data_IF_289521921271
#
_entry.id   IF_289521921271
#
_cell.length_a   1.000
_cell.length_b   1.000
_cell.length_c   1.000
_cell.angle_alpha   90.00
_cell.angle_beta   90.00
_cell.angle_gamma   90.00
#
_symmetry.space_group_name_H-M   'P 1'
#
loop_
_entity.id
_entity.type
_entity.pdbx_description
1 polymer ?
#
# COMPACT_ATOMS: atom_id res chain seq x y z
N UNK A 1 -12.59 13.88 23.20
CA UNK A 1 -11.84 14.74 23.28
C UNK A 1 -10.09 14.42 22.87
N UNK A 2 -9.81 15.82 22.67
CA UNK A 2 -8.45 15.29 22.73
C UNK A 2 -7.48 15.83 23.83
N UNK A 3 -6.52 15.10 24.35
CA UNK A 3 -5.49 14.87 24.94
C UNK A 3 -4.16 15.29 25.16
N UNK A 4 -3.43 16.42 25.90
CA UNK A 4 -2.34 16.46 25.57
C UNK A 4 -1.70 16.99 27.23
N UNK A 5 -0.58 16.01 27.38
CA UNK A 5 0.28 16.46 28.43
C UNK A 5 1.91 17.06 28.21
N UNK A 6 1.18 18.16 29.13
CA UNK A 6 2.70 19.55 28.86
C UNK A 6 3.13 19.78 30.66
N UNK A 7 4.26 19.19 30.65
CA UNK A 7 5.01 18.98 32.25
C UNK A 7 4.32 18.49 33.32
N UNK A 8 3.52 17.24 32.55
CA UNK A 8 3.10 15.98 34.03
C UNK A 8 1.37 16.84 33.99
N UNK A 9 0.43 17.51 33.71
CA UNK A 9 -0.52 18.05 33.44
C UNK A 9 -1.35 18.02 31.68
N UNK A 10 -2.50 16.95 32.52
CA UNK A 10 -3.11 16.26 31.52
C UNK A 10 -4.01 17.41 30.97
N UNK A 11 -4.92 18.15 29.95
CA UNK A 11 -5.14 18.98 29.19
C UNK A 11 -5.90 18.22 28.65
N UNK A 12 -7.48 18.60 28.76
CA UNK A 12 -8.55 18.01 27.84
C UNK A 12 -9.26 18.96 26.87
N UNK A 13 -9.51 19.21 25.79
CA UNK A 13 -9.83 20.42 24.58
C UNK A 13 -10.85 19.80 23.50
N UNK A 14 -11.44 20.46 22.90
CA UNK A 14 -12.06 20.05 22.02
C UNK A 14 -11.19 20.03 20.30
N UNK A 15 -11.32 18.73 20.23
CA UNK A 15 -10.28 18.29 18.60
C UNK A 15 -10.54 19.14 17.38
N UNK A 16 -9.42 19.88 17.15
CA UNK A 16 -9.76 20.56 15.80
C UNK A 16 -9.61 19.70 14.14
N UNK A 17 -8.71 18.30 14.94
CA UNK A 17 -9.29 17.45 13.70
C UNK A 17 -9.71 15.98 13.94
N UNK A 18 -9.92 15.45 13.14
CA UNK A 18 -10.19 13.82 14.01
C UNK A 18 -9.32 13.38 14.24
N UNK A 19 -9.39 11.96 15.36
CA UNK A 19 -8.21 11.28 15.58
C UNK A 19 -7.75 10.29 14.75
N UNK A 20 -8.43 10.32 13.42
CA UNK A 20 -8.21 9.45 12.47
C UNK A 20 -7.10 9.97 11.23
N UNK A 21 -7.29 11.42 11.08
CA UNK A 21 -6.63 12.14 10.26
C UNK A 21 -5.34 12.68 11.16
N UNK A 22 -5.25 12.60 12.58
CA UNK A 22 -4.19 12.83 13.00
C UNK A 22 -3.15 11.65 12.73
N UNK A 23 -3.48 10.29 13.06
CA UNK A 23 -3.34 9.04 13.08
C UNK A 23 -2.10 8.90 11.80
N UNK A 24 -2.86 9.30 10.62
CA UNK A 24 -2.50 9.47 9.14
C UNK A 24 -1.80 10.68 9.27
N UNK A 25 -1.66 11.43 9.99
CA UNK A 25 -0.60 12.64 9.56
C UNK A 25 0.69 11.96 10.69
N UNK A 26 0.59 11.28 11.41
CA UNK A 26 1.91 10.89 12.22
C UNK A 26 2.45 9.63 11.74
N UNK A 27 1.43 8.61 10.91
CA UNK A 27 2.30 7.81 10.51
C UNK A 27 2.53 8.26 8.74
N UNK A 28 2.20 9.11 8.53
CA UNK A 28 3.23 10.12 7.12
C UNK A 28 4.36 10.89 7.31
N UNK A 29 4.14 11.44 8.81
CA UNK A 29 6.00 12.00 9.16
C UNK A 29 6.46 11.35 9.49
N UNK A 30 6.09 9.78 10.63
CA UNK A 30 7.32 8.71 10.50
C UNK A 30 7.79 8.40 9.40
N UNK A 31 7.48 7.89 8.21
CA UNK A 31 7.27 7.56 7.03
C UNK A 31 8.30 8.89 6.42
N UNK A 32 7.64 9.30 6.53
CA UNK A 32 8.58 10.77 5.95
C UNK A 32 10.35 10.67 7.00
N UNK A 33 10.48 10.58 8.32
CA UNK A 33 11.82 10.60 8.83
C UNK A 33 12.60 9.06 8.04
N UNK A 34 12.00 8.49 7.86
CA UNK A 34 12.37 7.48 6.87
C UNK A 34 12.75 7.70 5.55
N UNK A 35 12.35 8.11 4.48
CA UNK A 35 12.89 8.90 3.31
C UNK A 35 13.39 10.57 3.48
N UNK A 36 14.37 10.30 4.61
CA UNK A 36 14.67 12.01 4.22
C UNK A 36 15.57 12.43 3.24
N UNK A 37 14.96 13.77 2.70
CA UNK A 37 15.96 14.12 1.08
C UNK A 37 17.33 14.43 1.73
N UNK A 38 18.05 14.01 0.70
CA UNK A 38 19.56 14.49 0.54
C UNK A 38 19.44 15.86 0.54
N UNK A 39 20.83 16.21 1.31
CA UNK A 39 20.81 17.38 1.60
C UNK A 39 21.97 18.12 0.92
N UNK A 40 22.50 16.84 0.24
CA UNK A 40 23.03 17.50 -1.51
C UNK A 40 22.31 17.33 -2.61
N UNK A 41 23.25 18.95 -3.05
CA UNK A 41 22.79 19.60 -4.33
C UNK A 41 22.82 18.37 -5.76
N UNK A 42 23.42 16.95 -5.56
CA UNK A 42 23.12 15.92 -6.77
C UNK A 42 22.88 14.95 -6.20
N UNK A 43 22.16 14.46 -5.45
CA UNK A 43 22.02 13.33 -4.90
C UNK A 43 22.08 12.07 -5.73
N UNK A 44 22.35 10.67 -5.43
CA UNK A 44 22.84 9.87 -6.19
C UNK A 44 20.84 8.91 -6.23
N UNK A 45 20.65 8.44 -7.54
CA UNK A 45 19.07 8.18 -7.40
C UNK A 45 18.41 7.13 -6.15
N UNK A 46 19.25 6.58 -5.77
CA UNK A 46 18.52 5.60 -4.23
C UNK A 46 18.86 6.58 -2.88
N UNK A 47 19.25 7.73 -2.76
CA UNK A 47 19.63 8.52 -1.63
C UNK A 47 18.12 8.53 -0.97
N UNK A 48 17.85 8.16 0.08
CA UNK A 48 17.00 8.11 1.10
C UNK A 48 16.24 6.95 0.83
N UNK A 49 16.67 6.13 -0.09
CA UNK A 49 15.07 4.78 -0.68
C UNK A 49 15.80 3.50 0.18
N UNK A 50 17.19 3.62 0.11
CA UNK A 50 18.13 2.08 0.86
C UNK A 50 17.89 2.11 1.98
N UNK A 51 17.87 0.38 2.53
CA UNK A 51 17.48 0.13 3.91
C UNK A 51 18.12 -0.89 3.72
N UNK A 52 19.00 -1.19 5.08
CA UNK A 52 19.90 -2.58 5.04
C UNK A 52 18.64 -3.54 5.28
N UNK A 53 18.56 -4.97 5.20
CA UNK A 53 17.67 -5.68 5.06
C UNK A 53 18.20 -6.73 6.47
N UNK A 54 19.12 -6.48 7.23
CA UNK A 54 19.90 -6.66 8.33
C UNK A 54 19.16 -6.41 9.25
N UNK A 55 19.88 -4.86 9.57
CA UNK A 55 19.42 -4.23 10.63
C UNK A 55 19.04 -2.91 10.13
N UNK A 56 18.03 -3.23 9.32
CA UNK A 56 16.90 -1.59 9.19
C UNK A 56 17.43 -0.46 8.66
N UNK A 57 18.67 -0.33 9.28
CA UNK A 57 19.20 1.06 9.31
C UNK A 57 19.20 1.01 7.73
N UNK A 58 19.38 3.01 7.20
CA UNK A 58 19.77 3.77 6.26
C UNK A 58 20.74 2.85 5.10
N UNK A 59 21.06 2.68 4.24
CA UNK A 59 22.14 2.84 3.26
C UNK A 59 22.46 3.89 2.79
N UNK A 60 23.72 4.61 2.79
CA UNK A 60 24.06 5.84 2.33
C UNK A 60 24.95 5.70 1.16
N UNK A 61 25.19 6.65 0.65
CA UNK A 61 25.85 6.81 -0.24
C UNK A 61 27.10 7.77 0.68
N UNK A 62 28.93 7.17 -0.38
CA UNK A 62 29.35 7.62 0.09
C UNK A 62 30.73 7.63 -0.82
N UNK A 63 31.30 8.96 -0.92
CA UNK A 63 32.69 9.02 -1.63
C UNK A 63 33.98 8.82 -1.52
N UNK A 64 34.55 7.87 -2.29
CA UNK A 64 36.37 7.74 -1.82
C UNK A 64 36.91 8.60 -3.21
N UNK A 65 38.12 8.86 -2.82
CA UNK A 65 38.99 8.89 -3.80
C UNK A 65 40.00 8.33 -4.21
N UNK A 66 40.22 8.11 -5.20
CA UNK A 66 41.54 7.08 -5.83
C UNK A 66 43.09 8.13 -5.88
N UNK A 67 44.18 7.50 -5.93
CA UNK A 67 45.25 8.13 -6.10
C UNK A 67 45.22 9.57 -7.56
N UNK A 68 44.42 8.63 -8.26
CA UNK A 68 44.31 9.56 -9.88
C UNK A 68 43.58 10.58 -9.75
N UNK A 69 42.93 10.76 -8.64
CA UNK A 69 42.00 11.86 -8.75
C UNK A 69 40.64 11.55 -8.56
N UNK A 70 40.24 10.65 -8.99
CA UNK A 70 38.87 9.92 -9.70
C UNK A 70 38.13 9.63 -8.24
N UNK A 71 36.59 9.97 -8.44
CA UNK A 71 35.64 10.01 -7.56
C UNK A 71 34.89 9.14 -7.50
N UNK A 72 34.65 8.15 -6.57
CA UNK A 72 33.72 6.83 -6.68
C UNK A 72 33.06 7.34 -5.53
N UNK A 73 31.83 6.71 -6.20
CA UNK A 73 30.66 6.75 -4.76
C UNK A 73 30.11 5.26 -4.46
N UNK A 74 30.09 4.95 -3.26
CA UNK A 74 29.54 3.63 -3.00
C UNK A 74 28.18 3.67 -1.52
N UNK A 75 27.02 2.60 -2.14
CA UNK A 75 26.65 2.64 -1.02
C UNK A 75 26.50 1.79 0.09
N UNK A 76 26.76 1.80 1.32
CA UNK A 76 27.42 1.31 2.99
C UNK A 76 26.00 1.43 3.83
N UNK A 77 25.75 0.44 4.72
CA UNK A 77 24.74 0.40 5.63
C UNK A 77 25.35 1.09 6.66
N UNK A 78 25.01 2.46 7.18
CA UNK A 78 25.35 3.66 7.94
C UNK A 78 25.82 2.84 9.54
N UNK A 79 25.02 1.24 9.52
CA UNK A 79 25.27 1.27 11.12
C UNK A 79 26.57 -0.17 10.53
N UNK A 80 26.89 -0.99 9.75
CA UNK A 80 28.06 -1.01 9.92
C UNK A 80 29.70 -0.31 9.46
N UNK A 81 29.58 0.72 9.16
CA UNK A 81 30.53 1.90 9.27
C UNK A 81 30.63 2.48 10.84
N UNK A 82 29.88 2.16 12.00
CA UNK A 82 30.33 2.46 13.12
C UNK A 82 30.94 1.49 13.45
N UNK A 83 32.09 2.19 14.17
CA UNK A 83 32.53 1.81 15.26
C UNK A 83 31.79 1.34 16.66
N UNK A 84 31.80 0.34 17.63
CA UNK A 84 31.05 0.11 18.62
C UNK A 84 31.17 1.26 19.39
N UNK A 85 31.71 2.26 19.69
CA UNK A 85 31.84 3.33 20.21
C UNK A 85 31.09 4.53 20.14
N UNK A 86 30.89 4.40 18.72
CA UNK A 86 29.81 5.41 17.64
C UNK A 86 28.16 4.91 18.10
N UNK A 87 27.94 3.11 18.28
CA UNK A 87 26.94 2.64 18.00
C UNK A 87 26.13 2.94 19.42
N UNK A 88 27.45 2.84 20.64
CA UNK A 88 26.30 3.15 21.95
C UNK A 88 25.99 1.50 22.57
N UNK A 89 25.18 1.41 22.52
CA UNK A 89 24.44 0.05 23.42
C UNK A 89 23.97 -0.85 21.79
N UNK A 90 23.67 0.06 20.70
CA UNK A 90 22.92 -0.76 19.88
C UNK A 90 23.69 -2.25 19.19
N UNK A 91 23.51 -2.99 18.42
CA UNK A 91 24.08 -4.00 18.01
C UNK A 91 25.04 -3.85 17.03
N UNK A 92 26.04 -3.52 16.43
CA UNK A 92 26.53 -3.67 15.31
C UNK A 92 25.55 -4.80 13.83
N UNK A 93 25.90 -4.58 12.60
CA UNK A 93 25.49 -5.03 11.56
C UNK A 93 26.51 -5.77 10.70
N UNK A 94 26.48 -7.28 10.60
CA UNK A 94 27.43 -8.02 9.31
C UNK A 94 27.47 -7.41 8.02
N UNK A 95 26.13 -6.37 7.56
CA UNK A 95 26.27 -5.87 6.29
C UNK A 95 27.45 -4.95 5.46
N UNK A 96 28.51 -5.40 5.72
CA UNK A 96 29.86 -4.84 5.60
C UNK A 96 30.12 -4.39 4.23
N UNK A 97 29.25 -5.20 3.24
CA UNK A 97 29.58 -4.64 1.63
C UNK A 97 29.35 -3.38 1.39
N UNK A 98 30.21 -2.78 0.42
CA UNK A 98 30.02 -1.22 -0.19
C UNK A 98 30.04 -1.62 -1.16
N UNK A 99 29.07 -1.07 -2.03
CA UNK A 99 28.32 -1.55 -3.26
C UNK A 99 28.37 -0.34 -4.22
N UNK A 100 29.30 -0.39 -5.46
CA UNK A 100 29.61 0.94 -6.63
C UNK A 100 27.91 1.24 -6.80
N UNK A 101 27.88 2.52 -6.92
CA UNK A 101 26.38 2.91 -6.53
C UNK A 101 26.88 2.91 -8.90
N UNK A 102 27.43 3.41 -9.25
CA UNK A 102 26.85 3.02 -11.25
C UNK A 102 26.37 2.30 -11.90
N UNK A 103 26.84 1.17 -10.89
CA UNK A 103 27.06 -0.60 -11.06
C UNK A 103 25.41 -0.87 -10.40
N UNK A 104 24.90 -0.71 -8.95
CA UNK A 104 23.99 -1.28 -8.35
C UNK A 104 22.91 -0.04 -9.02
N UNK A 105 23.04 0.98 -9.38
CA UNK A 105 21.69 1.54 -9.29
C UNK A 105 20.74 1.18 -10.50
N UNK A 106 22.00 0.19 -11.64
CA UNK A 106 21.05 0.42 -13.06
C UNK A 106 20.50 -1.56 -12.67
N UNK A 107 21.19 -2.12 -11.61
CA UNK A 107 20.87 -3.40 -11.17
C UNK A 107 20.16 -3.74 -10.29
N UNK A 108 19.42 -2.61 -9.00
CA UNK A 108 18.71 -2.33 -8.42
C UNK A 108 17.12 -2.36 -8.82
N UNK A 109 17.42 -1.27 -10.07
CA UNK A 109 16.06 -0.49 -10.79
C UNK A 109 15.81 -1.77 -11.41
N UNK A 110 16.54 -2.45 -12.55
CA UNK A 110 15.60 -3.93 -12.85
C UNK A 110 15.19 -5.06 -12.13
N UNK A 111 15.78 -4.63 -10.91
CA UNK A 111 14.85 -5.79 -10.01
C UNK A 111 14.13 -5.03 -9.22
N UNK A 112 13.88 -4.06 -8.86
CA UNK A 112 12.83 -3.51 -8.58
C UNK A 112 11.60 -3.10 -9.71
N UNK A 113 11.94 -3.06 -10.91
CA UNK A 113 10.88 -3.03 -12.04
C UNK A 113 10.30 -4.47 -12.24
N UNK A 114 11.03 -5.49 -12.18
CA UNK A 114 10.86 -6.61 -11.80
C UNK A 114 9.96 -7.60 -11.02
N UNK A 115 10.40 -6.87 -9.97
CA UNK A 115 9.32 -7.17 -8.64
C UNK A 115 8.15 -6.20 -9.14
N UNK A 116 7.75 -4.97 -9.42
CA UNK A 116 6.31 -4.38 -9.38
C UNK A 116 5.74 -4.57 -10.66
N UNK A 117 6.35 -5.33 -11.50
CA UNK A 117 5.66 -5.70 -12.94
C UNK A 117 5.14 -6.65 -12.68
N UNK A 118 5.72 -7.64 -11.40
CA UNK A 118 5.54 -9.39 -11.71
C UNK A 118 3.51 -9.19 -11.63
N UNK A 119 3.49 -9.91 -13.02
CA UNK A 119 1.62 -10.53 -12.95
C UNK A 119 1.06 -11.82 -11.59
N UNK A 120 1.99 -11.92 -11.23
CA UNK A 120 1.66 -12.89 -9.99
C UNK A 120 1.48 -12.38 -8.60
N UNK A 121 2.14 -11.25 -8.49
CA UNK A 121 2.16 -10.47 -7.41
C UNK A 121 0.97 -8.99 -7.64
N UNK A 122 1.07 -8.56 -8.86
CA UNK A 122 0.04 -7.63 -8.91
C UNK A 122 -1.11 -7.74 -8.60
N UNK A 123 -1.88 -8.61 -8.30
CA UNK A 123 -3.39 -9.00 -8.19
C UNK A 123 -3.31 -8.63 -6.50
N UNK A 124 -2.29 -8.93 -5.54
CA UNK A 124 -2.12 -8.35 -4.12
C UNK A 124 -2.05 -6.56 -4.01
N UNK A 125 -0.97 -6.21 -5.23
CA UNK A 125 -1.13 -4.89 -4.93
C UNK A 125 -2.21 -3.97 -5.51
N UNK A 126 -2.62 -4.39 -6.49
CA UNK A 126 -3.98 -4.11 -7.13
C UNK A 126 -5.32 -4.71 -7.85
N UNK A 127 -5.62 -5.39 -5.95
CA UNK A 127 -6.94 -6.44 -5.91
C UNK A 127 -8.40 -5.91 -7.70
N UNK A 128 -8.39 -6.60 -7.83
CA UNK A 128 -9.34 -6.41 -8.87
C UNK A 128 -10.17 -5.84 -8.28
N UNK A 129 -11.04 -4.41 -9.28
CA UNK A 129 -12.30 -3.95 -8.59
C UNK A 129 -13.46 -4.53 -7.90
N UNK A 130 -13.59 -4.82 -6.78
CA UNK A 130 -14.79 -5.57 -5.92
C UNK A 130 -15.70 -4.27 -5.96
N UNK A 131 -16.39 -3.48 -6.64
CA UNK A 131 -17.39 -3.00 -6.48
C UNK A 131 -17.96 -3.40 -5.41
N UNK A 132 -17.93 -2.80 -4.01
CA UNK A 132 -18.41 -3.01 -2.76
C UNK A 132 -20.10 -2.12 -3.24
N UNK A 133 -20.76 -3.05 -3.97
CA UNK A 133 -22.55 -2.86 -3.82
C UNK A 133 -22.65 -2.65 -2.56
N UNK A 134 -23.08 -1.89 -2.16
CA UNK A 134 -24.00 -1.44 -1.10
C UNK A 134 -25.48 -2.65 -0.97
N UNK A 135 -25.53 -3.55 -0.02
CA UNK A 135 -26.66 -4.13 -0.22
C UNK A 135 -27.64 -3.88 -0.53
N UNK A 136 -28.93 -4.46 -0.54
CA UNK A 136 -30.73 -3.84 -0.16
C UNK A 136 -30.56 -3.45 0.84
N UNK A 137 -31.46 -2.44 1.55
CA UNK A 137 -31.72 -1.97 2.51
C UNK A 137 -32.68 -3.52 3.70
N UNK A 138 -31.49 -3.58 4.35
CA UNK A 138 -32.48 -5.01 5.23
C UNK A 138 -33.83 -4.98 5.50
N UNK A 139 -33.73 -3.74 6.46
CA UNK A 139 -35.42 -3.50 6.54
C UNK A 139 -36.66 -3.51 5.56
N UNK A 140 -36.14 -3.34 4.17
CA UNK A 140 -36.68 -3.41 2.98
C UNK A 140 -37.31 -4.46 2.51
N UNK A 141 -36.35 -5.22 2.92
CA UNK A 141 -36.25 -6.94 2.50
C UNK A 141 -37.17 -7.53 3.47
N UNK A 142 -36.88 -7.23 4.79
CA UNK A 142 -37.48 -8.34 5.70
C UNK A 142 -38.95 -7.64 5.57
N UNK A 143 -39.70 -6.42 5.34
CA UNK A 143 -41.26 -5.70 4.82
C UNK A 143 -41.75 -7.11 3.77
N UNK A 144 -40.74 -7.01 2.93
CA UNK A 144 -41.16 -7.99 1.80
C UNK A 144 -41.65 -9.24 2.13
N UNK A 145 -40.21 -10.23 2.68
CA UNK A 145 -40.61 -11.56 3.11
C UNK A 145 -42.04 -11.30 3.85
N UNK A 146 -41.77 -10.76 5.07
CA UNK A 146 -43.35 -10.81 6.14
C UNK A 146 -44.26 -10.64 4.96
N UNK A 147 -44.56 -9.59 4.10
CA UNK A 147 -45.48 -9.33 3.18
C UNK A 147 -45.84 -10.79 2.44
N UNK A 148 -45.21 -11.17 1.90
CA UNK A 148 -44.64 -12.77 1.15
C UNK A 148 -45.32 -13.48 2.03
N UNK A 149 -45.05 -13.52 3.72
CA UNK A 149 -45.56 -14.79 4.50
C UNK A 149 -47.01 -14.67 5.16
N UNK A 150 -47.31 -13.48 5.12
CA UNK A 150 -48.94 -12.91 5.47
C UNK A 150 -49.65 -13.38 4.10
N UNK A 151 -49.14 -13.65 2.80
CA UNK A 151 -50.09 -13.90 1.49
C UNK A 151 -50.22 -15.39 1.66
N UNK A 152 -49.34 -16.15 2.82
CA UNK A 152 -49.27 -17.92 2.51
C UNK A 152 -49.83 -18.23 3.84
N UNK A 153 -50.40 -17.31 4.67
CA UNK A 153 -50.84 -17.63 5.92
C UNK A 153 -52.51 -18.02 5.74
N UNK A 154 -53.53 -17.61 5.00
CA UNK A 154 -54.68 -18.27 4.88
C UNK A 154 -54.41 -19.72 4.12
N UNK A 155 -53.39 -20.03 2.94
CA UNK A 155 -53.24 -21.06 2.70
C UNK A 155 -52.89 -22.28 3.69
N UNK A 156 -52.06 -22.00 4.45
CA UNK A 156 -51.34 -23.01 5.33
C UNK A 156 -52.53 -23.36 6.74
N UNK A 157 -53.59 -21.92 6.46
CA UNK A 157 -54.47 -22.84 7.46
C UNK A 157 -55.63 -23.21 6.63
N UNK A 158 -55.73 -23.83 5.39
CA UNK A 158 -56.25 -24.69 4.69
C UNK A 158 -57.67 -23.91 3.94
N UNK A 159 -57.69 -22.37 3.94
CA UNK A 159 -58.47 -21.34 3.59
C UNK A 159 -58.81 -20.79 2.45
N UNK A 160 -57.81 -20.94 1.33
CA UNK A 160 -57.37 -20.50 0.37
C UNK A 160 -56.70 -22.06 -0.90
N UNK A 161 -57.36 -21.71 -1.79
CA UNK A 161 -56.37 -22.59 -3.07
C UNK A 161 -55.28 -22.02 -2.90
N UNK A 162 -54.00 -22.90 -3.00
CA UNK A 162 -52.76 -22.43 -3.45
C UNK A 162 -52.44 -20.97 -4.88
N UNK A 163 -53.32 -21.07 -5.73
CA UNK A 163 -53.46 -20.49 -7.03
C UNK A 163 -53.34 -18.86 -6.61
N UNK A 164 -54.41 -18.52 -5.23
CA UNK A 164 -55.07 -17.51 -5.05
C UNK A 164 -53.49 -17.24 -3.75
N UNK A 165 -53.34 -17.57 -2.78
CA UNK A 165 -51.85 -17.69 -2.33
C UNK A 165 -50.85 -16.78 -3.33
N UNK A 166 -50.58 -17.82 -4.24
CA UNK A 166 -48.96 -17.26 -4.99
C UNK A 166 -49.63 -16.15 -6.14
N UNK A 167 -51.16 -15.96 -5.90
CA UNK A 167 -51.81 -14.67 -6.81
C UNK A 167 -51.45 -13.06 -5.96
N UNK A 168 -51.60 -13.24 -4.55
CA UNK A 168 -51.88 -12.31 -3.35
C UNK A 168 -49.54 -12.41 -3.60
N UNK A 169 -49.02 -13.32 -3.62
CA UNK A 169 -47.84 -13.46 -2.97
C UNK A 169 -47.17 -12.38 -3.92
N UNK A 170 -46.89 -12.90 -5.32
CA UNK A 170 -46.47 -12.43 -6.68
C UNK A 170 -46.09 -11.21 -6.58
N UNK A 171 -47.12 -10.01 -6.11
CA UNK A 171 -46.63 -8.92 -6.59
C UNK A 171 -45.16 -8.12 -5.35
N UNK A 172 -45.43 -8.59 -4.45
CA UNK A 172 -44.07 -9.04 -3.12
C UNK A 172 -42.85 -9.82 -3.73
N UNK A 173 -43.17 -10.63 -4.52
CA UNK A 173 -42.41 -11.31 -4.86
C UNK A 173 -41.53 -10.65 -5.97
N UNK A 174 -42.25 -10.34 -6.83
CA UNK A 174 -41.54 -9.75 -7.81
C UNK A 174 -40.63 -8.35 -7.58
N UNK A 175 -41.69 -7.96 -6.75
CA UNK A 175 -40.53 -6.52 -6.04
C UNK A 175 -39.64 -7.24 -5.62
N UNK A 176 -39.56 -8.07 -4.71
CA UNK A 176 -38.15 -8.64 -3.86
C UNK A 176 -37.35 -8.56 -4.90
N UNK A 177 -37.86 -9.52 -6.10
CA UNK A 177 -36.82 -10.07 -6.97
C UNK A 177 -35.75 -8.58 -7.86
N UNK A 178 -36.75 -7.83 -8.22
CA UNK A 178 -36.34 -6.67 -8.82
C UNK A 178 -35.22 -5.95 -8.09
N UNK A 179 -35.50 -5.38 -6.49
CA UNK A 179 -34.80 -5.38 -5.56
C UNK A 179 -33.17 -6.28 -5.44
N UNK A 180 -33.71 -7.28 -5.61
CA UNK A 180 -32.44 -8.08 -5.70
C UNK A 180 -31.62 -8.11 -6.70
N UNK A 181 -31.98 -8.14 -7.94
CA UNK A 181 -31.71 -7.91 -8.75
C UNK A 181 -30.87 -6.21 -9.18
N UNK A 182 -31.37 -4.83 -8.41
CA UNK A 182 -30.95 -3.96 -8.41
C UNK A 182 -29.54 -4.10 -7.82
N UNK A 183 -29.23 -4.94 -6.92
CA UNK A 183 -28.46 -5.02 -5.95
C UNK A 183 -27.57 -6.46 -6.23
N UNK A 184 -27.90 -6.74 -7.34
CA UNK A 184 -27.07 -8.03 -7.63
C UNK A 184 -25.74 -7.50 -7.78
N UNK A 185 -24.82 -8.29 -7.18
CA UNK A 185 -23.13 -8.29 -7.33
C UNK A 185 -22.98 -7.86 -8.84
N UNK A 186 -22.40 -6.98 -9.30
CA UNK A 186 -21.64 -6.71 -10.41
C UNK A 186 -20.58 -7.49 -10.30
N UNK A 187 -20.33 -8.47 -11.68
CA UNK A 187 -18.78 -9.01 -12.27
C UNK A 187 -17.84 -8.20 -11.70
N UNK A 188 -17.37 -9.22 -11.37
CA UNK A 188 -15.44 -8.23 -10.58
C UNK A 188 -15.25 -8.64 -12.30
N UNK A 189 -14.54 -6.95 -12.20
CA UNK A 189 -13.98 -6.97 -13.92
C UNK A 189 -12.27 -7.24 -12.81
N UNK A 190 -11.95 -8.36 -13.81
CA UNK A 190 -10.53 -8.88 -13.50
C UNK A 190 -9.60 -8.36 -14.26
N UNK A 191 -8.67 -7.20 -14.09
CA UNK A 191 -7.59 -6.51 -15.28
C UNK A 191 -6.78 -7.67 -15.96
N UNK A 192 -6.32 -7.75 -17.04
CA UNK A 192 -5.20 -8.55 -17.62
C UNK A 192 -4.08 -8.24 -16.74
N UNK A 193 -3.53 -8.76 -16.23
CA UNK A 193 -2.59 -8.42 -15.08
C UNK A 193 -1.15 -8.30 -15.90
N UNK A 194 -1.38 -9.00 -17.11
CA UNK A 194 0.00 -9.62 -18.51
C UNK A 194 0.37 -8.43 -18.79
N UNK A 195 -1.09 -7.85 -19.76
CA UNK A 195 -0.56 -6.65 -19.84
C UNK A 195 -0.37 -5.38 -19.17
N UNK A 196 -1.16 -4.68 -18.15
CA UNK A 196 -0.92 -3.99 -17.03
C UNK A 196 0.71 -3.92 -16.71
N UNK A 197 1.19 -5.07 -16.68
CA UNK A 197 3.03 -5.25 -16.17
C UNK A 197 3.49 -5.25 -17.15
N UNK A 198 3.14 -5.13 -18.57
CA UNK A 198 3.72 -4.89 -19.81
C UNK A 198 3.96 -3.33 -19.95
N UNK A 199 2.79 -2.67 -19.69
CA UNK A 199 3.09 -1.35 -19.61
C UNK A 199 3.61 -0.54 -18.41
N UNK A 200 3.17 -1.09 -17.51
CA UNK A 200 3.61 -0.53 -16.28
C UNK A 200 5.57 -0.14 -16.15
N UNK A 201 6.30 -2.04 -16.45
CA UNK A 201 6.96 -2.10 -16.83
C UNK A 201 7.81 -1.25 -18.41
N UNK A 202 7.27 -0.91 -18.78
CA UNK A 202 7.43 0.43 -20.09
C UNK A 202 7.78 1.66 -19.63
N UNK A 203 6.46 1.96 -18.74
CA UNK A 203 6.41 3.27 -18.13
C UNK A 203 7.75 3.36 -17.32
N UNK A 204 7.52 2.57 -16.49
CA UNK A 204 9.40 2.49 -15.12
C UNK A 204 10.60 2.89 -16.11
N UNK A 205 10.84 1.66 -16.90
CA UNK A 205 11.95 2.19 -18.04
C UNK A 205 11.69 3.70 -18.81
N UNK A 206 10.59 4.21 -19.67
CA UNK A 206 10.54 5.60 -20.10
C UNK A 206 10.85 6.64 -18.93
N UNK A 207 11.43 6.31 -17.66
CA UNK A 207 11.36 7.62 -17.07
C UNK A 207 12.96 7.73 -17.50
N UNK A 208 13.19 9.03 -18.41
CA UNK A 208 14.13 9.34 -19.08
C UNK A 208 15.62 10.14 -18.55
N UNK A 209 15.32 10.73 -17.29
CA UNK A 209 15.98 11.17 -16.21
C UNK A 209 15.96 11.03 -15.02
N UNK A 210 17.34 10.83 -14.09
CA UNK A 210 17.44 10.72 -12.86
C UNK A 210 16.45 11.50 -11.87
N UNK A 211 16.17 12.34 -12.15
CA UNK A 211 15.04 13.38 -11.71
C UNK A 211 13.84 13.00 -11.69
N UNK A 212 13.39 12.20 -12.71
CA UNK A 212 12.35 11.58 -12.92
C UNK A 212 12.00 10.41 -12.13
N UNK A 213 13.46 9.49 -12.11
CA UNK A 213 12.64 8.44 -11.57
C UNK A 213 13.04 8.70 -9.72
N UNK A 214 13.80 9.46 -9.73
CA UNK A 214 13.45 10.29 -7.63
C UNK A 214 12.31 10.46 -7.31
N UNK A 215 12.07 11.35 -8.33
CA UNK A 215 10.39 11.58 -8.01
C UNK A 215 9.88 10.90 -8.61
N UNK A 216 9.54 9.69 -8.57
CA UNK A 216 8.60 8.53 -9.01
C UNK A 216 9.19 7.48 -7.84
N UNK A 217 10.28 7.28 -7.35
CA UNK A 217 10.50 6.81 -5.80
C UNK A 217 9.79 7.77 -4.57
N UNK A 218 9.78 8.50 -4.67
CA UNK A 218 9.38 9.61 -3.75
C UNK A 218 7.47 9.50 -3.68
N UNK A 219 7.38 9.28 -4.79
CA UNK A 219 5.55 9.26 -4.92
C UNK A 219 5.30 8.19 -4.89
N UNK A 220 6.26 7.16 -4.90
CA UNK A 220 5.45 5.68 -4.50
C UNK A 220 5.86 5.37 -2.74
N UNK A 221 5.98 6.56 -2.31
CA UNK A 221 7.21 5.96 -0.86
C UNK A 221 8.11 4.75 -0.75
N UNK A 222 8.72 5.14 -1.93
CA UNK A 222 8.94 3.84 -2.17
C UNK A 222 10.74 2.80 -0.97
N UNK A 223 11.01 1.92 -0.51
CA UNK A 223 11.80 1.64 0.24
C UNK A 223 12.54 0.15 -0.70
N UNK A 224 14.15 0.52 -0.77
CA UNK A 224 14.49 -0.98 -1.19
C UNK A 224 15.09 -1.48 0.18
N UNK A 225 15.25 -2.89 0.33
CA UNK A 225 15.90 -3.47 1.72
C UNK A 225 16.65 -4.45 0.76
N UNK A 226 17.92 -3.98 0.81
CA UNK A 226 18.89 -4.42 0.02
C UNK A 226 19.60 -5.83 1.24
N UNK A 227 19.93 -6.98 0.88
CA UNK A 227 20.35 -7.83 1.18
C UNK A 227 22.41 -7.90 1.17
N UNK A 228 22.49 -8.69 2.31
CA UNK A 228 24.26 -8.22 2.06
C UNK A 228 25.20 -9.04 0.22
N UNK A 229 24.34 -10.26 -0.25
CA UNK A 229 24.29 -10.42 -1.76
C UNK A 229 24.36 -9.48 -2.87
N UNK A 230 23.57 -8.19 -2.40
CA UNK A 230 23.28 -7.10 -3.35
C UNK A 230 21.56 -7.35 -4.07
N UNK A 231 21.29 -8.52 -3.67
CA UNK A 231 19.59 -8.86 -4.28
C UNK A 231 18.87 -7.65 -3.43
N UNK A 232 17.85 -7.11 -3.93
CA UNK A 232 16.62 -6.13 -3.26
C UNK A 232 15.52 -6.61 -2.90
N UNK A 233 14.91 -6.21 -2.13
CA UNK A 233 13.41 -6.78 -1.55
C UNK A 233 12.77 -5.22 -1.29
N UNK A 234 11.65 -4.72 -2.42
CA UNK A 234 10.80 -4.16 -2.48
C UNK A 234 9.88 -3.68 -2.14
N UNK A 235 9.81 -2.67 -1.34
CA UNK A 235 9.13 -2.71 -0.58
C UNK A 235 7.66 -0.96 -0.84
N UNK A 236 6.66 -1.01 -1.26
CA UNK A 236 5.59 0.12 -1.79
C UNK A 236 4.95 0.91 -0.69
N UNK A 237 4.49 1.76 -0.23
CA UNK A 237 3.53 2.24 0.62
C UNK A 237 2.57 3.70 -0.20
N UNK A 238 1.71 3.37 -1.23
CA UNK A 238 1.03 4.49 -1.67
C UNK A 238 0.23 5.14 -0.99
N UNK A 239 0.73 6.72 -0.76
CA UNK A 239 0.03 7.65 -0.29
C UNK A 239 -1.40 7.61 -0.10
#
# INVERSE_FOLDING_TARGET
MGRAVFQGIELTYEPIISAEQFERVQERMQRRRVTRPSRSGSPRLWSGHLRCAECGSAIGASHAKNNEGRTYTYYTCWRAKRSPRQLGSAPGCTHTTAYRADRMEKEWWQQMTAQLSDPVMLPTLLPPAVSATAGPPLARVQELETAIARAWEPFAADKILEQIAERLAAPYQQQLAELRAEYAPQPTVTPDYVELAGEFAQALDKAIQDEDRRMLLSLLDMQLYVHPDGSVRVQVSPP
#
